data_IF_344210923955
#
_entry.id   IF_344210923955
#
_cell.length_a   1.000
_cell.length_b   1.000
_cell.length_c   1.000
_cell.angle_alpha   90.00
_cell.angle_beta   90.00
_cell.angle_gamma   90.00
#
_symmetry.space_group_name_H-M   'P 1'
#
loop_
_entity.id
_entity.type
_entity.pdbx_description
1 polymer ?
#
# COMPACT_ATOMS: atom_id res chain seq x y z
N UNK A 1 43.12 -4.90 57.11
CA UNK A 1 43.30 -6.14 56.97
C UNK A 1 42.68 -6.52 55.37
N UNK A 2 43.79 -6.12 54.41
CA UNK A 2 43.21 -6.65 53.23
C UNK A 2 43.48 -8.35 53.12
N UNK A 3 41.89 -8.58 52.68
CA UNK A 3 41.71 -10.14 52.26
C UNK A 3 42.38 -9.94 50.82
N UNK A 4 43.57 -10.97 50.86
CA UNK A 4 44.32 -11.39 49.37
C UNK A 4 43.15 -12.41 48.91
N UNK A 5 42.28 -12.24 47.71
CA UNK A 5 41.31 -13.02 47.07
C UNK A 5 42.86 -13.89 46.53
N UNK A 6 42.93 -15.14 46.71
CA UNK A 6 44.16 -15.73 46.24
C UNK A 6 43.68 -16.01 44.22
N UNK A 7 44.17 -16.00 43.43
CA UNK A 7 44.18 -16.26 41.95
C UNK A 7 43.52 -17.76 41.65
N UNK A 8 42.05 -17.93 41.17
CA UNK A 8 41.31 -18.75 40.69
C UNK A 8 42.67 -19.63 39.95
N UNK A 9 42.61 -21.31 40.61
CA UNK A 9 43.35 -21.54 39.84
C UNK A 9 42.32 -22.80 39.03
N UNK A 10 42.78 -22.32 37.68
CA UNK A 10 41.81 -22.81 36.75
C UNK A 10 42.03 -24.52 36.16
N UNK A 11 41.21 -25.28 36.97
CA UNK A 11 41.54 -26.82 36.80
C UNK A 11 41.19 -27.48 35.55
N UNK A 12 41.80 -28.73 34.71
CA UNK A 12 41.55 -29.30 33.72
C UNK A 12 39.93 -29.60 33.71
N UNK A 13 39.25 -29.85 34.51
CA UNK A 13 37.87 -29.73 34.13
C UNK A 13 36.98 -28.09 33.63
N UNK A 14 37.57 -27.07 34.37
CA UNK A 14 37.19 -26.10 33.51
C UNK A 14 37.24 -25.51 32.46
N UNK A 15 38.57 -25.74 32.29
CA UNK A 15 38.81 -25.80 30.74
C UNK A 15 37.84 -26.77 29.91
N UNK A 16 38.12 -28.03 29.93
CA UNK A 16 36.88 -28.85 29.45
C UNK A 16 35.19 -28.24 29.46
N UNK A 17 35.24 -28.02 30.32
CA UNK A 17 33.52 -27.61 30.55
C UNK A 17 33.81 -26.00 30.07
N UNK A 18 34.45 -25.18 29.78
CA UNK A 18 34.27 -23.88 28.69
C UNK A 18 34.78 -24.47 27.86
N UNK A 19 35.26 -24.89 26.84
CA UNK A 19 35.70 -26.01 26.00
C UNK A 19 34.14 -26.48 25.23
N UNK A 20 33.51 -27.33 25.97
CA UNK A 20 31.96 -27.63 25.78
C UNK A 20 30.94 -26.78 25.40
N UNK A 21 31.25 -25.73 26.54
CA UNK A 21 30.32 -24.70 26.10
C UNK A 21 30.52 -24.13 24.63
N UNK A 22 31.84 -23.65 24.50
CA UNK A 22 32.06 -23.32 23.73
C UNK A 22 32.09 -23.79 22.24
N UNK A 23 31.73 -24.89 22.46
CA UNK A 23 31.54 -25.55 21.24
C UNK A 23 30.02 -26.17 20.78
N UNK A 24 29.47 -25.78 22.23
CA UNK A 24 27.70 -25.69 22.01
C UNK A 24 27.49 -24.49 22.02
N UNK A 25 27.96 -23.54 22.00
CA UNK A 25 27.06 -21.94 21.73
C UNK A 25 27.40 -22.08 20.02
N UNK A 26 29.15 -22.42 19.95
CA UNK A 26 29.06 -22.50 18.12
C UNK A 26 27.91 -23.18 17.17
N UNK A 27 27.80 -24.32 17.83
CA UNK A 27 26.46 -25.39 17.56
C UNK A 27 25.56 -24.71 17.13
N UNK A 28 24.89 -24.35 18.28
CA UNK A 28 23.75 -23.13 18.40
C UNK A 28 23.95 -22.15 17.22
N UNK A 29 24.75 -21.58 17.58
CA UNK A 29 24.94 -20.29 16.60
C UNK A 29 24.96 -20.90 15.50
N UNK A 30 25.24 -21.92 14.79
CA UNK A 30 25.71 -22.41 13.26
C UNK A 30 24.19 -22.53 12.40
N UNK A 31 23.27 -23.38 13.78
CA UNK A 31 22.42 -24.30 13.61
C UNK A 31 20.93 -22.97 13.50
N UNK A 32 21.09 -21.87 14.38
CA UNK A 32 19.94 -20.80 14.83
C UNK A 32 20.56 -19.87 12.99
N UNK A 33 21.86 -19.55 12.46
CA UNK A 33 22.45 -19.25 11.44
C UNK A 33 21.64 -19.65 9.94
N UNK A 34 22.30 -21.49 10.24
CA UNK A 34 21.31 -22.05 8.98
C UNK A 34 20.26 -22.38 8.86
N UNK A 35 19.16 -22.12 10.33
CA UNK A 35 17.87 -22.10 9.87
C UNK A 35 17.46 -20.26 10.21
N UNK A 36 18.12 -19.55 9.64
CA UNK A 36 17.63 -18.25 10.01
C UNK A 36 17.32 -17.73 8.35
N UNK A 37 16.44 -16.96 8.17
CA UNK A 37 15.77 -16.25 6.84
C UNK A 37 16.99 -15.39 6.44
N UNK A 38 17.84 -14.48 7.27
CA UNK A 38 18.80 -14.07 6.49
C UNK A 38 19.64 -14.92 5.50
N UNK A 39 19.95 -16.70 6.13
CA UNK A 39 20.73 -16.91 5.25
C UNK A 39 20.31 -17.57 3.50
N UNK A 40 19.16 -17.22 3.54
CA UNK A 40 17.86 -17.42 2.73
C UNK A 40 17.74 -16.33 1.91
N UNK A 41 18.31 -15.41 2.15
CA UNK A 41 18.13 -14.01 1.23
C UNK A 41 19.02 -13.45 0.67
N UNK A 42 18.65 -13.24 -0.43
CA UNK A 42 19.70 -12.67 -1.74
C UNK A 42 19.50 -11.16 -2.03
N UNK A 43 20.56 -10.65 -2.09
CA UNK A 43 20.63 -9.17 -2.70
C UNK A 43 21.76 -9.19 -3.46
N UNK A 44 21.08 -8.31 -4.65
CA UNK A 44 22.28 -7.90 -5.94
C UNK A 44 21.88 -6.36 -5.99
N UNK A 45 22.60 -5.79 -5.51
CA UNK A 45 22.23 -4.04 -5.44
C UNK A 45 22.93 -3.53 -6.60
N UNK A 46 22.66 -2.24 -7.21
CA UNK A 46 23.07 -1.76 -8.27
C UNK A 46 24.31 -1.00 -7.45
N UNK A 47 25.21 -0.88 -8.14
CA UNK A 47 26.59 -0.29 -7.91
C UNK A 47 26.24 1.32 -7.27
N UNK A 48 25.61 2.15 -8.32
CA UNK A 48 25.19 3.65 -7.97
C UNK A 48 23.58 3.49 -8.23
N UNK A 49 22.71 4.51 -7.99
CA UNK A 49 21.80 4.94 -7.79
C UNK A 49 21.12 5.45 -9.37
N UNK A 50 20.82 4.94 -10.28
CA UNK A 50 20.26 6.09 -11.48
C UNK A 50 19.80 7.31 -11.56
N UNK A 51 19.71 8.29 -12.31
CA UNK A 51 19.39 9.68 -12.18
C UNK A 51 18.00 9.45 -12.90
N UNK A 52 17.29 9.94 -11.61
CA UNK A 52 15.48 10.02 -12.38
C UNK A 52 15.32 10.66 -13.88
N UNK A 53 14.65 9.69 -14.54
CA UNK A 53 14.29 10.49 -16.05
C UNK A 53 13.64 11.94 -15.47
N UNK A 54 13.67 12.54 -16.62
CA UNK A 54 13.16 14.04 -16.61
C UNK A 54 11.64 13.55 -17.24
N UNK A 55 10.80 14.13 -16.95
CA UNK A 55 9.58 14.08 -16.78
C UNK A 55 8.95 14.75 -18.52
N UNK A 56 8.05 13.54 -18.78
CA UNK A 56 7.93 14.31 -20.31
C UNK A 56 6.88 15.91 -20.60
N UNK A 57 7.53 16.50 -21.38
CA UNK A 57 6.92 17.88 -21.95
C UNK A 57 5.78 17.36 -22.85
N UNK A 58 4.96 16.17 -23.16
CA UNK A 58 3.97 16.00 -24.05
C UNK A 58 3.18 14.69 -23.65
N UNK A 59 2.36 14.41 -24.16
CA UNK A 59 2.05 12.67 -23.78
C UNK A 59 2.10 12.45 -25.40
N UNK A 60 2.46 10.98 -25.29
CA UNK A 60 2.95 10.34 -26.69
C UNK A 60 1.87 10.19 -27.78
N UNK A 61 2.06 10.77 -29.24
CA UNK A 61 0.99 9.99 -30.39
C UNK A 61 0.80 8.45 -30.49
N UNK A 62 1.52 7.87 -30.10
CA UNK A 62 1.92 6.19 -30.18
C UNK A 62 2.13 5.77 -29.08
N UNK A 63 2.29 4.41 -28.73
CA UNK A 63 2.70 3.60 -27.73
C UNK A 63 2.54 2.22 -28.44
N UNK A 64 3.88 2.19 -27.85
CA UNK A 64 4.37 0.13 -28.31
C UNK A 64 4.83 -0.17 -26.96
N UNK A 65 4.48 -1.93 -26.86
CA UNK A 65 4.84 -2.41 -25.47
C UNK A 65 6.20 -2.61 -25.67
N UNK A 66 7.25 -2.20 -25.14
CA UNK A 66 8.90 -2.12 -25.20
C UNK A 66 9.46 -3.31 -24.04
N UNK A 67 8.39 -3.75 -22.87
CA UNK A 67 8.59 -4.79 -22.03
C UNK A 67 7.65 -5.17 -21.65
N UNK A 68 8.41 -6.21 -20.70
CA UNK A 68 6.61 -6.44 -19.50
C UNK A 68 7.60 -7.45 -18.46
N UNK A 69 6.96 -7.11 -17.51
CA UNK A 69 7.60 -8.03 -15.98
C UNK A 69 6.50 -8.79 -15.30
N UNK A 70 6.77 -10.09 -14.54
CA UNK A 70 5.77 -10.23 -13.59
C UNK A 70 5.89 -9.67 -12.23
N UNK A 71 4.73 -8.93 -11.60
CA UNK A 71 4.25 -8.08 -10.38
C UNK A 71 2.71 -8.73 -9.63
N UNK A 72 2.99 -9.79 -9.47
CA UNK A 72 1.76 -9.95 -8.73
C UNK A 72 1.37 -9.95 -7.04
N UNK A 73 2.53 -9.33 -6.97
CA UNK A 73 2.34 -8.43 -5.20
C UNK A 73 2.23 -7.13 -5.28
N UNK A 74 1.79 -6.81 -6.59
CA UNK A 74 1.29 -5.10 -6.55
C UNK A 74 0.11 -5.17 -7.24
N UNK A 75 -0.69 -4.47 -7.37
CA UNK A 75 -2.05 -3.67 -8.09
C UNK A 75 -1.81 -2.56 -9.20
N UNK A 76 -0.86 -1.87 -8.97
CA UNK A 76 -0.38 -0.68 -9.48
C UNK A 76 0.74 -0.79 -9.72
N UNK A 77 1.53 -0.37 -10.63
CA UNK A 77 3.09 -0.09 -11.05
C UNK A 77 3.90 0.74 -9.91
N UNK A 78 4.45 0.27 -9.19
CA UNK A 78 5.33 0.89 -7.88
C UNK A 78 6.30 1.90 -9.20
N UNK A 79 6.79 3.01 -7.96
CA UNK A 79 7.62 3.53 -9.06
C UNK A 79 8.68 4.31 -7.75
N UNK A 80 9.74 4.03 -7.88
CA UNK A 80 10.99 5.15 -7.13
C UNK A 80 11.22 5.83 -8.13
N UNK A 81 12.03 6.73 -7.84
CA UNK A 81 12.23 8.46 -8.21
C UNK A 81 12.82 7.85 -9.75
N UNK A 82 13.71 7.06 -10.21
CA UNK A 82 14.11 6.41 -11.08
C UNK A 82 13.92 5.03 -11.47
N UNK A 83 13.27 4.24 -10.89
CA UNK A 83 12.62 2.81 -11.82
C UNK A 83 11.27 2.19 -11.26
N UNK A 84 10.90 1.24 -12.06
CA UNK A 84 9.68 0.83 -11.79
C UNK A 84 10.26 -0.86 -11.07
N UNK A 85 9.47 -0.76 -9.94
CA UNK A 85 9.47 -1.98 -8.78
C UNK A 85 8.51 -2.77 -9.04
N UNK A 86 9.25 -3.91 -9.62
CA UNK A 86 7.99 -5.43 -9.72
C UNK A 86 8.29 -6.09 -8.38
N UNK A 87 7.25 -6.81 -8.16
CA UNK A 87 7.08 -7.46 -6.95
C UNK A 87 6.09 -9.39 -7.29
N UNK A 88 7.11 -9.93 -7.19
CA UNK A 88 6.80 -11.31 -7.72
C UNK A 88 7.29 -12.60 -6.76
N UNK A 89 6.48 -13.66 -6.18
CA UNK A 89 6.97 -14.83 -5.61
C UNK A 89 7.49 -14.49 -3.89
N UNK A 90 8.85 -14.72 -3.86
CA UNK A 90 9.55 -13.92 -2.82
C UNK A 90 10.68 -12.71 -3.55
N UNK A 91 10.77 -12.42 -4.66
CA UNK A 91 11.62 -11.42 -5.24
C UNK A 91 10.99 -9.86 -5.56
N UNK A 92 11.98 -9.46 -5.24
CA UNK A 92 11.60 -7.53 -5.82
C UNK A 92 12.76 -7.38 -6.77
N UNK A 93 12.20 -6.22 -7.47
CA UNK A 93 13.53 -5.90 -8.35
C UNK A 93 13.33 -4.53 -9.22
N UNK A 94 14.26 -3.55 -9.16
CA UNK A 94 13.73 -2.20 -9.44
C UNK A 94 14.19 -2.60 -11.04
N UNK A 95 13.22 -2.13 -12.30
CA UNK A 95 14.04 -2.16 -13.07
C UNK A 95 14.07 -0.87 -14.21
N UNK A 96 14.42 -0.75 -14.92
CA UNK A 96 14.68 0.72 -15.99
C UNK A 96 13.71 0.65 -16.85
N UNK A 97 13.12 2.04 -16.55
CA UNK A 97 11.60 2.47 -16.89
C UNK A 97 12.10 2.19 -18.47
N UNK A 98 12.75 2.68 -19.03
CA UNK A 98 12.79 2.68 -21.14
C UNK A 98 12.87 0.83 -21.49
N UNK A 99 13.75 0.49 -21.01
CA UNK A 99 14.38 -1.08 -21.43
C UNK A 99 13.50 -2.33 -20.65
N UNK A 100 13.29 -2.16 -19.40
CA UNK A 100 12.91 -3.00 -18.30
C UNK A 100 14.10 -3.79 -18.46
N UNK A 101 15.31 -3.29 -18.31
CA UNK A 101 16.60 -3.80 -17.72
C UNK A 101 17.11 -3.82 -16.31
N UNK A 102 16.84 -5.02 -15.43
CA UNK A 102 17.02 -5.24 -14.13
C UNK A 102 18.04 -4.21 -13.73
N UNK A 103 17.93 -3.35 -12.65
CA UNK A 103 18.77 -2.77 -12.05
C UNK A 103 19.30 -3.13 -10.77
N UNK A 104 18.48 -3.94 -9.95
CA UNK A 104 18.71 -4.55 -8.15
C UNK A 104 17.65 -5.58 -8.23
N UNK A 105 18.19 -6.34 -7.43
CA UNK A 105 17.06 -7.10 -7.09
C UNK A 105 17.77 -7.75 -5.42
N UNK A 106 16.20 -7.96 -4.88
CA UNK A 106 16.42 -8.42 -4.06
C UNK A 106 15.34 -9.71 -3.65
N UNK A 107 15.98 -10.77 -3.10
CA UNK A 107 15.23 -12.66 -2.75
C UNK A 107 15.23 -12.91 -1.72
N UNK A 108 13.98 -13.26 -1.02
CA UNK A 108 13.63 -13.95 0.03
C UNK A 108 13.35 -15.44 -0.06
N UNK A 109 13.23 -16.37 0.49
CA UNK A 109 12.49 -17.66 0.47
C UNK A 109 11.06 -17.35 1.38
N UNK A 110 10.51 -16.84 1.21
CA UNK A 110 9.22 -16.21 1.83
C UNK A 110 8.36 -15.84 0.96
N UNK A 111 6.66 -16.05 1.13
CA UNK A 111 6.00 -15.31 -0.51
C UNK A 111 5.77 -13.88 0.43
N UNK A 112 5.73 -12.95 -0.93
CA UNK A 112 5.31 -11.68 -0.71
C UNK A 112 3.94 -11.32 -0.89
N UNK A 113 3.46 -10.89 0.21
CA UNK A 113 2.22 -10.34 0.61
C UNK A 113 1.87 -9.20 -0.47
N UNK A 114 2.91 -7.94 -0.18
CA UNK A 114 2.97 -7.18 -1.19
C UNK A 114 4.35 -6.40 -1.23
N UNK A 115 4.53 -5.22 -2.15
CA UNK A 115 5.06 -4.35 -2.70
C UNK A 115 4.47 -2.97 -2.68
N UNK A 116 5.41 -1.94 -2.40
CA UNK A 116 5.60 -0.67 -2.70
C UNK A 116 6.25 0.07 -2.39
N UNK A 117 6.25 1.42 -3.23
CA UNK A 117 7.14 2.59 -3.25
C UNK A 117 6.53 3.37 -2.47
N UNK A 118 7.27 4.37 -1.67
CA UNK A 118 7.18 5.00 -0.64
C UNK A 118 8.13 6.60 -0.60
N UNK A 119 7.82 7.31 -0.19
CA UNK A 119 8.75 8.50 0.51
C UNK A 119 9.69 8.90 -1.01
N UNK A 120 9.12 9.34 -2.14
CA UNK A 120 9.73 9.49 -3.30
C UNK A 120 10.55 11.35 -3.31
N UNK A 121 11.13 11.05 -3.53
CA UNK A 121 11.93 12.51 -3.24
C UNK A 121 12.79 12.82 -2.30
N UNK A 122 12.74 12.12 -1.03
CA UNK A 122 13.09 11.81 0.27
C UNK A 122 14.11 10.36 0.28
N UNK A 123 13.85 9.49 0.95
CA UNK A 123 14.67 8.25 1.70
C UNK A 123 14.65 7.26 -0.22
N UNK A 124 13.06 7.20 -0.57
CA UNK A 124 12.55 6.66 -1.80
C UNK A 124 13.30 5.16 -1.73
N UNK A 125 12.07 4.70 -0.99
CA UNK A 125 11.94 3.33 -0.51
C UNK A 125 11.05 2.78 -1.28
N UNK A 126 11.41 1.31 -1.89
CA UNK A 126 10.36 0.33 -2.37
C UNK A 126 10.39 -0.69 -0.57
N UNK A 127 9.43 -0.72 -0.39
CA UNK A 127 8.57 -1.24 1.15
C UNK A 127 8.16 -2.61 0.80
N UNK A 128 8.67 -3.72 1.08
CA UNK A 128 7.90 -5.31 0.71
C UNK A 128 7.86 -6.35 2.05
N UNK A 129 6.77 -6.61 1.71
CA UNK A 129 5.95 -7.21 3.28
C UNK A 129 5.99 -8.35 2.51
N UNK A 130 6.60 -9.70 3.44
CA UNK A 130 6.41 -10.94 3.01
C UNK A 130 5.64 -11.99 4.33
N UNK A 131 5.28 -12.81 4.07
CA UNK A 131 4.09 -13.77 4.90
C UNK A 131 5.46 -14.83 5.03
N UNK A 132 5.28 -14.97 6.89
CA UNK A 132 5.71 -16.12 7.37
C UNK A 132 4.48 -16.96 8.46
N UNK A 133 5.13 -17.53 9.05
CA UNK A 133 3.97 -18.10 10.39
C UNK A 133 3.41 -17.00 11.00
N UNK A 134 3.57 -15.58 11.09
CA UNK A 134 2.91 -14.70 11.92
C UNK A 134 1.31 -14.08 11.06
N UNK A 135 1.54 -14.46 9.66
CA UNK A 135 0.72 -13.73 8.87
C UNK A 135 1.81 -12.96 7.75
N UNK A 136 1.29 -11.99 7.48
CA UNK A 136 2.37 -10.60 6.58
C UNK A 136 3.34 -10.08 7.40
N UNK A 137 4.19 -10.36 7.91
CA UNK A 137 4.75 -9.76 9.29
C UNK A 137 5.96 -9.11 8.98
N UNK A 138 6.58 -10.08 7.96
CA UNK A 138 8.01 -9.72 7.52
C UNK A 138 8.01 -8.22 6.83
N UNK A 139 8.84 -7.20 7.16
CA UNK A 139 8.65 -6.10 6.85
C UNK A 139 10.17 -5.49 6.36
N UNK A 140 10.66 -5.21 5.13
CA UNK A 140 11.87 -5.25 4.13
C UNK A 140 11.56 -3.48 3.55
N UNK A 141 12.27 -2.45 4.26
CA UNK A 141 12.21 -1.34 3.14
C UNK A 141 13.96 -1.43 2.27
N UNK A 142 14.16 -1.15 1.18
CA UNK A 142 15.24 -1.15 0.58
C UNK A 142 14.96 0.29 -0.39
N UNK A 143 16.14 0.84 -0.03
CA UNK A 143 17.01 1.87 -1.16
C UNK A 143 16.29 1.69 -2.89
N UNK A 144 15.16 2.85 -2.86
CA UNK A 144 15.13 2.80 -4.72
C UNK A 144 15.91 2.81 -5.43
N UNK A 145 16.58 3.41 -5.38
CA UNK A 145 17.78 3.64 -6.33
C UNK A 145 18.61 2.71 -6.48
N UNK A 146 19.26 1.65 -5.40
CA UNK A 146 20.53 0.79 -5.18
C UNK A 146 19.95 -0.36 -4.48
N UNK A 147 18.47 -0.92 -4.46
CA UNK A 147 18.33 -1.68 -3.74
C UNK A 147 18.96 -2.17 -2.06
N UNK A 148 19.84 -1.46 -1.55
CA UNK A 148 20.24 -1.77 -0.13
C UNK A 148 19.40 -1.92 0.60
N UNK A 149 19.24 -2.56 2.04
CA UNK A 149 18.34 -2.90 2.94
C UNK A 149 18.86 -1.29 3.71
N UNK A 150 18.15 -0.61 3.95
CA UNK A 150 17.71 0.12 4.64
C UNK A 150 17.17 0.03 6.10
N UNK A 151 15.71 -0.93 6.35
CA UNK A 151 15.51 -1.10 7.55
C UNK A 151 14.93 -2.20 7.44
N UNK A 152 14.17 -2.50 8.23
CA UNK A 152 13.37 -4.64 8.62
C UNK A 152 12.80 -4.32 9.71
N UNK A 153 11.38 -4.69 10.07
CA UNK A 153 10.67 -4.93 10.82
C UNK A 153 9.96 -6.28 10.79
N UNK A 154 9.58 -6.67 12.28
CA UNK A 154 9.13 -8.08 11.93
C UNK A 154 7.86 -7.70 13.03
N UNK A 155 6.36 -7.91 13.12
CA UNK A 155 5.56 -7.76 14.14
C UNK A 155 4.37 -9.21 13.87
N UNK A 156 3.12 -8.82 14.36
CA UNK A 156 2.56 -9.76 13.65
C UNK A 156 1.75 -9.02 13.07
N UNK A 157 0.59 -9.64 12.02
CA UNK A 157 -0.24 -9.70 10.74
C UNK A 157 -1.10 -10.28 10.47
N UNK A 158 -1.91 -9.60 9.81
CA UNK A 158 -3.13 -11.08 9.29
C UNK A 158 -2.38 -12.08 8.10
N UNK A 159 -3.23 -12.59 7.61
CA UNK A 159 -2.41 -13.61 6.45
C UNK A 159 -2.08 -12.84 4.82
N UNK A 160 -2.76 -11.79 4.58
CA UNK A 160 -3.39 -10.44 3.81
C UNK A 160 -3.31 -9.42 4.35
N UNK A 161 -2.54 -8.41 3.43
CA UNK A 161 -2.70 -6.93 3.86
C UNK A 161 -2.91 -6.15 2.80
N UNK A 162 -3.62 -4.73 2.40
CA UNK A 162 -3.18 -3.96 1.71
C UNK A 162 -2.46 -3.19 2.06
N UNK A 163 -1.20 -2.25 1.22
CA UNK A 163 -0.73 -1.16 1.33
C UNK A 163 -0.94 -0.42 0.63
N UNK A 164 -0.74 0.87 1.42
CA UNK A 164 -1.34 2.04 0.91
C UNK A 164 0.18 3.53 1.76
N UNK A 165 -0.05 4.10 0.75
CA UNK A 165 0.92 5.70 1.50
C UNK A 165 0.37 6.51 1.45
N UNK A 166 0.11 7.76 2.49
CA UNK A 166 -0.44 9.07 2.32
C UNK A 166 0.91 10.17 2.34
N UNK A 167 2.14 10.02 1.78
CA UNK A 167 3.18 11.11 1.59
C UNK A 167 4.43 10.90 2.80
N UNK A 168 3.72 10.33 4.18
CA UNK A 168 4.44 10.46 5.27
C UNK A 168 4.29 9.06 6.13
N UNK A 169 3.25 8.31 6.12
CA UNK A 169 3.60 6.81 6.66
C UNK A 169 3.33 5.77 5.75
N UNK A 170 3.63 5.04 5.08
CA UNK A 170 3.25 3.41 4.97
C UNK A 170 1.96 3.06 5.59
N UNK A 171 1.04 2.26 5.20
CA UNK A 171 -0.11 1.75 6.37
C UNK A 171 0.02 0.04 5.23
N UNK A 172 -0.12 -0.81 6.73
CA UNK A 172 -0.49 -1.68 6.29
C UNK A 172 -1.94 -2.79 7.07
N UNK A 173 -2.60 -3.20 6.29
CA UNK A 173 -4.24 -2.90 6.42
C UNK A 173 -4.62 -4.83 6.23
N UNK A 174 -4.72 -5.48 6.82
CA UNK A 174 -5.58 -6.92 6.97
C UNK A 174 -7.17 -6.61 7.46
N UNK A 175 -7.64 -7.58 7.59
CA UNK A 175 -8.77 -7.83 7.87
C UNK A 175 -8.98 -7.76 9.44
N UNK A 176 -8.35 -7.70 10.12
CA UNK A 176 -8.25 -7.66 11.75
C UNK A 176 -6.92 -6.69 12.36
N UNK A 177 -6.37 -6.39 11.65
CA UNK A 177 -5.07 -5.40 12.20
C UNK A 177 -4.88 -4.79 11.29
N UNK A 178 -3.89 -3.32 11.70
CA UNK A 178 -3.69 -2.12 10.99
C UNK A 178 -2.57 -1.71 11.74
N UNK A 179 -1.45 -1.42 10.73
CA UNK A 179 -0.26 -1.14 11.07
C UNK A 179 0.16 0.39 10.29
N UNK A 180 0.53 1.31 11.20
CA UNK A 180 1.40 2.63 10.20
C UNK A 180 2.81 2.36 10.63
N UNK A 181 3.65 3.17 9.67
CA UNK A 181 5.06 2.86 9.53
C UNK A 181 5.99 4.14 9.13
N UNK A 182 6.53 5.10 9.83
CA UNK A 182 7.42 5.59 9.57
C UNK A 182 8.64 5.43 8.11
N UNK A 183 9.45 5.97 7.69
CA UNK A 183 10.34 5.53 6.57
C UNK A 183 11.75 5.08 7.51
N UNK A 184 11.64 4.96 8.46
CA UNK A 184 13.06 4.07 9.23
C UNK A 184 11.77 2.67 9.63
N UNK A 185 10.81 2.29 9.33
CA UNK A 185 9.88 1.36 9.96
C UNK A 185 9.28 1.20 11.33
N UNK A 186 9.53 2.32 12.06
CA UNK A 186 9.08 2.91 13.25
C UNK A 186 7.85 2.59 13.39
N UNK A 187 7.00 2.09 14.15
CA UNK A 187 5.60 1.41 14.08
C UNK A 187 4.60 3.25 14.33
N UNK A 188 4.28 3.78 14.07
CA UNK A 188 3.35 4.90 14.45
C UNK A 188 2.41 4.63 15.34
N UNK A 189 1.35 3.77 14.84
CA UNK A 189 -0.51 2.97 15.46
C UNK A 189 -0.09 1.58 15.19
N UNK A 190 -0.78 0.37 16.17
CA UNK A 190 -1.77 -0.32 15.88
C UNK A 190 -2.45 -0.56 16.10
N UNK A 191 -3.62 -1.14 15.07
CA UNK A 191 -5.32 -1.20 15.58
C UNK A 191 -5.94 -2.11 15.07
N UNK A 192 -6.91 -2.54 16.05
CA UNK A 192 -7.94 -3.75 15.54
C UNK A 192 -7.38 -4.63 16.80
N UNK A 193 -7.15 -6.09 16.09
CA UNK A 193 -6.23 -7.34 16.75
C UNK A 193 -4.86 -7.25 17.55
N UNK A 194 -4.47 -6.84 18.64
CA UNK A 194 -3.76 -6.43 19.27
C UNK A 194 -3.32 -7.77 20.60
N UNK A 195 -2.51 -8.51 20.39
CA UNK A 195 -2.49 -9.83 21.34
C UNK A 195 -2.28 -9.45 22.48
N UNK A 196 -1.51 -8.41 22.84
CA UNK A 196 -1.01 -8.35 24.11
C UNK A 196 -0.48 -6.61 23.92
N UNK A 197 -1.26 -6.01 24.25
CA UNK A 197 -1.07 -4.34 24.19
C UNK A 197 -0.57 -4.12 25.87
N UNK A 198 1.05 -3.02 25.17
CA UNK A 198 1.29 -2.66 26.30
C UNK A 198 1.10 -1.89 27.15
N UNK A 199 0.18 -1.19 26.70
CA UNK A 199 -1.01 -0.07 27.02
C UNK A 199 -2.29 -0.45 26.70
N UNK A 200 -3.15 -0.95 27.47
CA UNK A 200 -4.85 -1.60 27.07
C UNK A 200 -5.08 -0.02 26.83
N UNK A 201 -5.02 1.00 26.93
CA UNK A 201 -5.67 2.29 26.99
C UNK A 201 -5.11 3.43 26.04
N UNK A 202 -4.15 2.72 24.95
CA UNK A 202 -3.86 2.84 23.51
C UNK A 202 -4.89 3.16 22.92
N UNK A 203 -5.67 2.70 22.12
CA UNK A 203 -6.93 2.00 21.26
C UNK A 203 -8.01 2.68 22.14
N UNK A 204 -9.10 3.18 21.08
CA UNK A 204 -10.40 3.17 21.62
C UNK A 204 -11.20 2.24 22.14
N UNK A 205 -11.78 2.05 22.95
CA UNK A 205 -12.80 1.08 23.58
C UNK A 205 -13.55 0.25 22.62
N UNK A 206 -13.07 -1.14 21.40
CA UNK A 206 -13.97 -1.79 21.07
C UNK A 206 -12.99 -2.87 20.69
N UNK A 207 -14.07 -3.73 20.72
CA UNK A 207 -13.67 -5.08 20.62
C UNK A 207 -14.13 -6.02 19.61
N UNK A 208 -13.12 -7.05 19.12
CA UNK A 208 -13.64 -7.87 18.00
C UNK A 208 -13.86 -7.67 16.44
N UNK A 209 -13.44 -6.26 16.36
CA UNK A 209 -13.08 -5.62 15.12
C UNK A 209 -13.01 -6.32 13.65
N UNK A 210 -13.67 -6.18 12.65
CA UNK A 210 -13.15 -6.53 11.29
C UNK A 210 -13.43 -5.02 10.61
N UNK A 211 -12.19 -5.15 10.03
CA UNK A 211 -11.64 -3.72 8.66
C UNK A 211 -12.14 -4.13 7.79
N UNK A 212 -12.91 -3.65 6.57
CA UNK A 212 -13.19 -3.93 5.46
C UNK A 212 -12.48 -2.98 4.51
N UNK A 213 -11.74 -1.70 4.90
CA UNK A 213 -11.28 -1.06 4.18
C UNK A 213 -10.68 0.20 5.56
N UNK A 214 -9.44 0.25 4.63
CA UNK A 214 -8.60 1.13 5.23
C UNK A 214 -8.14 2.25 4.26
N UNK A 215 -7.40 3.49 4.85
CA UNK A 215 -6.90 4.29 3.50
C UNK A 215 -6.57 5.55 4.14
N UNK A 216 -5.09 5.47 4.22
CA UNK A 216 -4.06 6.61 4.97
C UNK A 216 -4.63 8.05 4.10
N UNK A 217 -4.12 9.27 4.95
CA UNK A 217 -4.49 10.53 4.44
C UNK A 217 -3.76 11.71 5.27
N UNK A 218 -2.53 12.67 5.02
CA UNK A 218 -2.39 13.43 5.52
C UNK A 218 -2.45 13.34 7.09
N UNK A 219 -1.31 12.33 7.71
CA UNK A 219 -0.92 11.95 8.75
C UNK A 219 -2.47 11.19 9.64
N UNK A 220 -3.25 10.88 9.05
CA UNK A 220 -4.49 10.16 9.43
C UNK A 220 -4.56 8.55 8.57
N UNK A 221 -5.27 7.88 9.11
CA UNK A 221 -5.85 6.35 8.93
C UNK A 221 -7.75 6.47 9.00
N UNK A 222 -8.40 6.46 7.58
CA UNK A 222 -9.43 6.19 8.22
C UNK A 222 -9.91 4.54 7.44
N UNK A 223 -11.09 4.26 8.48
CA UNK A 223 -11.20 2.84 8.43
C UNK A 223 -12.67 2.35 8.93
N UNK A 224 -13.44 1.53 7.48
CA UNK A 224 -14.60 0.91 7.63
C UNK A 224 -14.03 0.06 7.96
N UNK A 225 -14.99 -0.68 9.68
CA UNK A 225 -15.05 -1.29 10.38
C UNK A 225 -16.30 -2.10 10.95
N UNK A 226 -16.57 -2.97 11.36
CA UNK A 226 -17.64 -3.38 12.21
C UNK A 226 -17.12 -4.36 13.31
N UNK A 227 -16.97 -3.91 14.52
CA UNK A 227 -17.12 -4.51 15.82
C UNK A 227 -18.67 -4.73 16.49
N UNK A 228 -17.83 -5.20 17.69
CA UNK A 228 -19.27 -5.96 18.83
C UNK A 228 -19.94 -4.80 18.49
N UNK A 229 -21.47 -5.28 18.70
CA UNK A 229 -22.22 -4.08 19.24
C UNK A 229 -22.68 -3.26 18.23
N UNK A 230 -22.18 -3.36 16.92
CA UNK A 230 -22.23 -2.51 15.51
C UNK A 230 -23.42 -2.92 14.83
N UNK A 231 -24.47 -2.67 14.46
CA UNK A 231 -25.26 -2.98 13.44
C UNK A 231 -25.35 -2.80 12.40
N UNK A 232 -24.08 -2.34 11.74
CA UNK A 232 -23.87 -1.75 10.09
C UNK A 232 -22.29 -1.81 10.23
N UNK A 233 -21.87 -1.01 9.11
CA UNK A 233 -20.92 -0.48 8.91
C UNK A 233 -20.32 0.71 9.35
N UNK A 234 -18.85 1.51 10.45
CA UNK A 234 -18.72 2.42 11.04
C UNK A 234 -17.79 2.92 10.10
N UNK A 235 -17.79 3.88 9.90
CA UNK A 235 -15.94 4.61 9.29
C UNK A 235 -15.45 5.22 10.76
N UNK A 236 -14.39 4.92 10.77
CA UNK A 236 -13.43 5.24 12.04
C UNK A 236 -12.26 6.68 11.17
N UNK A 237 -11.93 7.97 12.07
CA UNK A 237 -10.64 8.48 11.32
C UNK A 237 -9.49 8.33 12.34
N UNK A 238 -8.41 8.09 12.52
CA UNK A 238 -7.52 7.89 13.47
C UNK A 238 -6.20 8.52 13.14
N UNK A 239 -5.29 8.98 14.36
CA UNK A 239 -4.22 9.65 14.16
C UNK A 239 -3.23 8.20 13.22
N UNK A 240 -2.48 8.61 12.34
CA UNK A 240 -1.33 7.79 11.87
C UNK A 240 -0.04 7.27 12.99
N UNK A 241 0.01 8.32 13.97
CA UNK A 241 0.84 8.11 14.75
C UNK A 241 0.46 8.23 16.40
N UNK A 242 0.58 7.48 16.91
CA UNK A 242 0.30 7.99 18.94
C UNK A 242 0.51 9.20 19.18
N UNK A 243 -0.07 9.59 19.69
CA UNK A 243 0.60 11.18 20.54
C UNK A 243 1.21 11.29 21.53
N UNK A 244 1.70 12.32 22.31
CA UNK A 244 2.25 12.75 23.37
C UNK A 244 2.28 11.43 24.28
N UNK A 245 1.21 11.35 24.61
CA UNK A 245 0.58 10.45 25.77
C UNK A 245 0.51 9.00 25.46
N UNK A 246 1.10 8.67 24.41
CA UNK A 246 1.35 7.01 23.85
C UNK A 246 0.20 6.52 23.57
N UNK A 247 -1.02 7.68 22.95
CA UNK A 247 -2.48 7.09 22.87
C UNK A 247 -2.58 7.45 21.59
N UNK A 248 -3.27 6.08 20.97
CA UNK A 248 -4.10 6.62 19.03
C UNK A 248 -4.95 7.87 19.23
N UNK A 249 -4.86 9.05 18.59
CA UNK A 249 -5.86 9.44 18.45
C UNK A 249 -7.15 9.43 17.46
N UNK A 250 -8.35 9.17 18.40
CA UNK A 250 -9.44 9.07 17.16
C UNK A 250 -10.18 10.93 16.77
N UNK A 251 -10.09 11.18 15.91
CA UNK A 251 -10.73 12.18 15.56
C UNK A 251 -11.75 11.93 14.63
N UNK A 252 -12.82 10.48 14.76
CA UNK A 252 -13.69 11.06 14.93
C UNK A 252 -14.93 9.90 14.27
N UNK A 253 -15.88 9.57 14.46
CA UNK A 253 -16.58 7.82 14.20
C UNK A 253 -17.88 7.98 14.26
N UNK A 254 -18.22 7.49 13.27
CA UNK A 254 -19.90 7.71 12.70
C UNK A 254 -20.38 6.25 12.21
N UNK A 255 -21.68 6.00 12.55
CA UNK A 255 -22.43 4.91 11.31
C UNK A 255 -22.78 4.96 9.71
N UNK A 256 -21.93 4.28 9.33
CA UNK A 256 -22.04 4.62 7.74
C UNK A 256 -23.52 3.92 7.40
N UNK A 257 -23.65 2.76 7.76
CA UNK A 257 -25.02 2.15 7.04
C UNK A 257 -25.80 1.44 8.68
N UNK A 258 -26.93 1.19 8.65
CA UNK A 258 -27.75 0.61 9.87
C UNK A 258 -27.91 -0.87 9.68
N UNK A 259 -27.54 -1.31 8.58
CA UNK A 259 -27.84 -3.17 8.59
C UNK A 259 -26.07 -3.21 8.28
N UNK A 260 -25.73 -4.48 7.98
CA UNK A 260 -24.55 -5.20 7.54
C UNK A 260 -24.77 -5.71 6.59
N UNK A 261 -26.06 -6.07 5.95
CA UNK A 261 -26.48 -6.60 4.75
C UNK A 261 -25.87 -6.22 3.15
N UNK A 262 -25.55 -6.54 2.82
CA UNK A 262 -24.75 -6.15 1.45
C UNK A 262 -23.12 -5.81 1.60
N UNK A 263 -22.88 -5.45 0.32
CA UNK A 263 -21.11 -5.13 0.12
C UNK A 263 -21.20 -3.94 1.03
N UNK A 264 -20.00 -3.94 1.42
CA UNK A 264 -19.11 -2.70 2.89
C UNK A 264 -18.70 -1.77 1.60
N UNK A 265 -18.80 -0.78 2.28
CA UNK A 265 -18.34 0.36 1.85
C UNK A 265 -17.22 -0.06 1.51
N UNK A 266 -16.24 1.36 0.93
CA UNK A 266 -14.97 1.66 0.85
C UNK A 266 -14.09 3.10 0.70
N UNK A 267 -13.02 2.88 1.32
CA UNK A 267 -12.24 4.01 1.32
C UNK A 267 -11.83 4.52 -0.24
N UNK A 268 -11.87 5.54 -0.94
CA UNK A 268 -11.25 5.96 -2.34
C UNK A 268 -10.44 7.18 -2.36
N UNK A 269 -10.62 7.82 -1.27
CA UNK A 269 -9.88 8.93 -1.21
C UNK A 269 -9.52 9.55 0.19
N UNK A 270 -8.09 9.48 0.66
CA UNK A 270 -8.04 10.45 1.95
C UNK A 270 -7.21 11.38 1.71
N UNK A 271 -7.33 13.11 1.99
CA UNK A 271 -6.80 14.53 2.11
C UNK A 271 -6.39 14.74 3.71
N UNK A 272 -6.28 16.02 3.51
CA UNK A 272 -6.12 16.84 4.66
C UNK A 272 -7.35 17.17 5.13
N UNK A 273 -8.21 16.95 4.61
CA UNK A 273 -9.28 17.88 4.94
C UNK A 273 -10.46 17.10 4.61
N UNK A 274 -10.37 16.12 4.00
CA UNK A 274 -11.48 15.03 3.82
C UNK A 274 -11.11 13.66 3.60
N UNK A 275 -11.93 12.27 3.71
CA UNK A 275 -12.10 11.15 3.36
C UNK A 275 -13.26 10.79 2.46
N UNK A 276 -13.18 10.05 1.72
CA UNK A 276 -14.10 9.82 0.54
C UNK A 276 -14.52 8.48 0.47
N UNK A 277 -15.87 8.17 0.60
CA UNK A 277 -15.79 6.67 0.79
C UNK A 277 -17.19 6.40 -0.38
N UNK A 278 -16.91 5.20 -1.35
CA UNK A 278 -17.30 4.56 -2.09
C UNK A 278 -18.51 3.81 -1.53
N UNK A 279 -19.97 4.37 -1.36
CA UNK A 279 -21.09 3.68 -0.91
C UNK A 279 -21.31 2.57 -1.74
N UNK A 280 -21.77 1.38 -2.28
CA UNK A 280 -22.28 0.39 -3.18
C UNK A 280 -23.72 1.05 -3.45
N UNK A 281 -24.15 1.47 -2.13
CA UNK A 281 -25.74 2.18 -2.12
C UNK A 281 -26.56 0.71 -1.52
N UNK A 282 -27.88 0.51 -1.11
CA UNK A 282 -28.88 -0.66 -0.91
C UNK A 282 -29.75 -1.12 -2.55
N UNK A 283 -29.63 -2.47 -2.09
CA UNK A 283 -30.99 -2.86 -2.84
C UNK A 283 -31.82 -2.18 -2.73
N UNK A 284 -33.39 -2.61 -3.40
CA UNK A 284 -34.28 -2.06 -3.46
C UNK A 284 -34.96 -1.84 -2.35
N UNK A 285 -34.57 -1.74 -1.04
CA UNK A 285 -35.70 -1.95 -0.22
C UNK A 285 -35.49 -0.49 1.03
N UNK A 286 -34.43 0.30 0.32
CA UNK A 286 -33.76 1.34 1.28
C UNK A 286 -33.70 1.70 2.74
N UNK A 287 -31.97 1.65 2.77
CA UNK A 287 -32.15 2.10 4.51
C UNK A 287 -31.73 3.26 4.52
N UNK A 288 -32.62 4.30 5.46
CA UNK A 288 -32.53 5.33 6.21
C UNK A 288 -31.85 5.81 5.92
N UNK A 289 -30.91 7.22 5.17
CA UNK A 289 -29.77 8.19 5.36
C UNK A 289 -28.72 7.46 4.15
N UNK A 290 -29.10 6.37 3.66
CA UNK A 290 -27.98 5.80 2.33
C UNK A 290 -28.53 6.22 1.06
N UNK A 291 -28.00 5.78 -0.17
CA UNK A 291 -27.80 6.63 -1.31
C UNK A 291 -29.06 5.16 -2.20
N UNK A 292 -30.07 5.12 -2.45
CA UNK A 292 -30.50 4.24 -3.77
C UNK A 292 -29.40 3.12 -4.35
N UNK A 293 -28.68 3.83 -4.89
CA UNK A 293 -27.35 3.08 -5.36
C UNK A 293 -25.84 3.48 -5.50
N UNK A 294 -25.14 3.38 -5.81
CA UNK A 294 -23.62 3.56 -5.75
C UNK A 294 -23.35 5.02 -5.41
N UNK A 295 -22.49 6.05 -4.40
CA UNK A 295 -22.66 7.10 -4.42
C UNK A 295 -21.05 7.19 -3.78
N UNK A 296 -20.24 8.19 -3.88
CA UNK A 296 -19.23 8.82 -3.32
C UNK A 296 -19.59 9.66 -2.10
N UNK A 297 -19.29 9.50 -1.10
CA UNK A 297 -19.42 10.01 0.32
C UNK A 297 -18.56 10.61 0.70
N UNK A 298 -18.67 12.05 1.15
CA UNK A 298 -17.70 13.11 1.45
C UNK A 298 -17.81 13.21 3.37
N UNK A 299 -16.55 12.72 3.88
CA UNK A 299 -16.46 13.14 5.43
C UNK A 299 -15.38 13.95 5.59
N UNK A 300 -15.51 15.06 6.76
CA UNK A 300 -14.36 15.58 7.13
C UNK A 300 -13.75 14.42 8.23
N UNK A 301 -12.02 14.76 8.34
CA UNK A 301 -11.73 13.90 9.25
C UNK A 301 -12.02 13.76 10.91
N UNK A 302 -13.37 14.82 11.13
CA UNK A 302 -14.18 14.31 12.49
C UNK A 302 -15.29 14.00 11.86
N UNK A 303 -15.31 12.98 10.73
CA UNK A 303 -16.49 12.52 10.21
C UNK A 303 -18.07 12.72 10.25
N UNK A 304 -18.05 14.25 10.17
CA UNK A 304 -19.10 15.14 9.46
C UNK A 304 -19.55 14.78 8.31
N UNK A 305 -20.61 14.58 7.66
CA UNK A 305 -20.96 14.45 6.38
C UNK A 305 -20.65 15.49 5.79
N UNK A 306 -20.08 15.87 4.18
CA UNK A 306 -19.61 16.87 3.25
C UNK A 306 -20.33 16.77 2.27
N UNK A 307 -20.61 15.52 1.67
CA UNK A 307 -20.91 15.72 0.50
C UNK A 307 -21.70 14.26 0.35
N UNK A 308 -22.51 14.13 -0.53
CA UNK A 308 -22.98 12.82 -1.67
C UNK A 308 -23.19 13.09 -2.79
N UNK A 309 -22.68 12.31 -3.61
CA UNK A 309 -22.86 12.23 -5.49
C UNK A 309 -23.22 10.97 -5.99
N UNK A 310 -24.18 10.42 -6.29
CA UNK A 310 -24.36 9.57 -7.35
C UNK A 310 -23.70 9.21 -8.14
N UNK A 311 -22.97 8.12 -8.40
CA UNK A 311 -21.95 7.61 -9.64
C UNK A 311 -22.54 6.09 -10.21
N UNK A 312 -21.71 6.02 -11.48
CA UNK A 312 -22.17 4.88 -11.76
C UNK A 312 -21.33 3.59 -11.26
N UNK A 313 -21.56 2.63 -10.85
CA UNK A 313 -20.59 1.34 -10.19
C UNK A 313 -21.15 0.35 -9.86
N UNK A 314 -20.64 -0.91 -10.07
CA UNK A 314 -20.76 -1.76 -9.17
C UNK A 314 -21.09 -1.65 -7.79
N UNK A 315 -21.61 -3.10 -7.34
CA UNK A 315 -21.55 -3.63 -5.67
C UNK A 315 -20.14 -3.27 -5.15
N UNK A 316 -19.01 -4.54 -6.06
CA UNK A 316 -17.89 -4.45 -5.03
C UNK A 316 -16.93 -4.49 -5.88
N UNK A 317 -16.54 -3.18 -7.02
CA UNK A 317 -15.72 -2.87 -7.06
C UNK A 317 -14.45 -3.11 -7.50
N UNK A 318 -13.78 -3.77 -8.39
CA UNK A 318 -11.95 -3.80 -8.23
C UNK A 318 -10.78 -3.04 -8.29
N UNK A 319 -9.91 -3.55 -7.63
CA UNK A 319 -8.79 -2.39 -7.38
C UNK A 319 -8.51 -1.40 -6.61
N UNK A 320 -7.13 -0.79 -6.43
CA UNK A 320 -7.68 0.26 -5.48
C UNK A 320 -7.28 1.53 -6.35
N UNK A 321 -7.46 2.93 -5.42
CA UNK A 321 -7.57 4.18 -5.78
C UNK A 321 -6.46 4.13 -6.50
N UNK A 322 -5.80 4.94 -7.08
CA UNK A 322 -4.63 5.55 -7.57
C UNK A 322 -4.68 7.15 -7.71
N UNK A 323 -3.54 7.63 -6.82
CA UNK A 323 -3.30 9.30 -6.11
C UNK A 323 -2.44 9.63 -7.42
N UNK A 324 -2.50 10.54 -8.17
CA UNK A 324 -1.14 11.35 -9.37
C UNK A 324 -1.70 13.15 -9.40
N UNK A 325 -0.57 13.62 -9.36
CA UNK A 325 -0.96 14.84 -9.83
C UNK A 325 -2.03 15.96 -9.23
N UNK A 326 -2.15 15.23 -7.51
CA UNK A 326 -3.55 16.01 -6.88
C UNK A 326 -4.82 15.53 -6.88
N UNK A 327 -4.98 14.66 -8.14
CA UNK A 327 -5.99 14.32 -7.91
C UNK A 327 -6.38 12.52 -8.03
N UNK A 328 -7.11 11.79 -7.35
CA UNK A 328 -7.52 10.48 -7.04
C UNK A 328 -8.63 9.85 -7.88
N UNK A 329 -8.13 8.95 -8.62
CA UNK A 329 -8.96 8.08 -9.62
C UNK A 329 -9.17 6.74 -8.67
N UNK A 330 -10.40 6.42 -9.60
CA UNK A 330 -10.87 5.05 -8.68
C UNK A 330 -12.15 4.92 -9.51
N UNK A 331 -12.00 3.13 -10.40
CA UNK A 331 -12.25 2.60 -10.98
C UNK A 331 -13.59 2.23 -10.13
N UNK A 332 -14.95 1.92 -10.74
CA UNK A 332 -15.87 1.63 -10.10
C UNK A 332 -16.86 0.42 -10.84
N UNK A 333 -15.94 -0.36 -11.65
CA UNK A 333 -16.51 -1.30 -12.54
C UNK A 333 -17.53 -1.29 -13.93
N UNK A 334 -17.66 -0.20 -14.03
CA UNK A 334 -18.18 0.80 -14.70
C UNK A 334 -17.45 2.29 -15.57
N UNK A 335 -16.94 2.78 -14.96
CA UNK A 335 -16.09 4.11 -15.38
C UNK A 335 -14.75 3.98 -14.04
N UNK A 336 -14.33 5.30 -14.61
CA UNK A 336 -13.73 6.01 -13.29
C UNK A 336 -14.87 7.29 -12.96
N UNK A 337 -14.08 7.25 -11.85
CA UNK A 337 -14.40 8.93 -10.84
C UNK A 337 -13.23 9.36 -10.56
N UNK A 338 -12.73 10.68 -10.82
CA UNK A 338 -11.22 11.43 -10.67
C UNK A 338 -12.12 12.70 -9.46
N UNK A 339 -11.28 12.45 -8.48
CA UNK A 339 -11.68 13.28 -7.37
C UNK A 339 -10.96 14.28 -7.23
N UNK A 340 -10.97 15.16 -6.83
CA UNK A 340 -9.97 16.31 -6.09
C UNK A 340 -9.61 15.32 -4.98
N UNK A 341 -7.90 15.68 -4.89
CA UNK A 341 -6.95 14.83 -3.77
C UNK A 341 -7.04 15.55 -2.53
N UNK A 342 -7.30 16.72 -2.35
CA UNK A 342 -7.57 17.38 -1.09
C UNK A 342 -8.57 17.57 -0.49
N UNK A 343 -9.69 17.53 -1.14
CA UNK A 343 -11.44 17.97 -1.13
C UNK A 343 -12.00 16.57 -1.07
N UNK A 344 -11.31 15.25 -1.74
CA UNK A 344 -12.11 14.72 -2.10
C UNK A 344 -13.56 14.10 -2.70
N UNK A 345 -13.87 15.78 -3.78
CA UNK A 345 -14.83 15.74 -4.13
C UNK A 345 -14.51 15.24 -5.25
N UNK A 346 -15.81 14.69 -5.65
CA UNK A 346 -16.30 14.07 -7.33
C UNK A 346 -15.72 15.54 -8.62
N UNK A 347 -14.80 15.19 -8.99
CA UNK A 347 -14.44 16.50 -10.09
C UNK A 347 -15.59 16.07 -11.57
N UNK A 348 -15.23 14.74 -12.17
CA UNK A 348 -16.19 14.33 -13.28
C UNK A 348 -15.89 12.69 -13.12
N UNK A 349 -16.66 12.25 -13.92
CA UNK A 349 -16.79 10.72 -14.02
C UNK A 349 -16.70 10.15 -15.59
N UNK A 350 -15.85 8.94 -16.28
CA UNK A 350 -15.84 8.58 -16.94
C UNK A 350 -16.26 7.67 -17.26
N UNK A 351 -17.12 7.15 -18.11
CA UNK A 351 -17.96 5.76 -18.49
C UNK A 351 -16.77 5.17 -19.22
N UNK A 352 -16.52 3.99 -18.91
CA UNK A 352 -16.63 2.71 -20.11
C UNK A 352 -14.88 2.56 -19.94
N UNK A 353 -14.07 2.89 -19.00
CA UNK A 353 -12.84 3.02 -18.56
C UNK A 353 -12.49 1.70 -18.01
N UNK A 354 -11.16 1.04 -18.05
CA UNK A 354 -11.15 -0.63 -17.67
C UNK A 354 -10.31 -0.78 -15.98
N UNK A 355 -9.82 0.29 -15.72
CA UNK A 355 -9.29 1.18 -14.54
C UNK A 355 -8.87 2.56 -14.35
N UNK A 356 -7.79 2.38 -13.26
CA UNK A 356 -7.18 3.96 -12.86
C UNK A 356 -6.33 4.28 -14.13
N UNK A 357 -6.19 5.55 -14.10
CA UNK A 357 -5.40 6.81 -15.05
C UNK A 357 -3.65 6.91 -14.56
N UNK A 358 -3.19 7.92 -15.03
CA UNK A 358 -2.07 8.46 -14.76
C UNK A 358 -2.13 9.74 -15.24
N UNK A 359 -1.64 10.71 -14.82
CA UNK A 359 -1.35 12.11 -15.45
C UNK A 359 0.12 12.68 -16.03
N UNK A 360 0.25 12.96 -17.05
CA UNK A 360 1.33 12.90 -17.82
C UNK A 360 1.34 13.96 -18.80
N UNK A 361 2.02 14.89 -18.51
CA UNK A 361 2.27 16.28 -19.22
C UNK A 361 1.15 17.60 -18.65
N UNK A 362 0.69 16.96 -17.85
CA UNK A 362 -0.89 18.19 -17.30
C UNK A 362 -1.94 17.05 -18.07
N UNK A 363 -1.93 16.42 -19.20
CA UNK A 363 -3.03 15.12 -19.44
C UNK A 363 -3.35 14.24 -18.53
N UNK A 364 -4.85 14.03 -18.23
CA UNK A 364 -4.88 12.73 -17.96
C UNK A 364 -5.39 11.37 -19.29
N UNK A 365 -4.46 10.28 -18.37
CA UNK A 365 -4.29 9.14 -19.43
C UNK A 365 -5.58 7.97 -18.58
N UNK A 366 -6.58 7.50 -19.56
CA UNK A 366 -7.09 6.65 -18.59
C UNK A 366 -6.96 5.66 -19.76
N UNK A 367 -7.38 4.45 -19.08
CA UNK A 367 -7.39 3.05 -20.38
C UNK A 367 -9.00 2.94 -20.32
N UNK A 368 -8.74 2.58 -21.73
CA UNK A 368 -9.91 1.83 -22.17
C UNK A 368 -9.88 0.62 -23.05
N UNK A 369 -10.65 -0.21 -23.57
CA UNK A 369 -10.93 -1.05 -24.82
C UNK A 369 -10.21 -0.53 -25.70
N UNK A 370 -8.80 -1.60 -26.12
CA UNK A 370 -8.33 -0.81 -27.50
C UNK A 370 -7.53 0.27 -27.38
N UNK A 371 -7.84 0.83 -26.23
CA UNK A 371 -6.80 2.16 -26.35
C UNK A 371 -6.43 3.22 -24.88
N UNK A 372 -5.92 3.97 -25.25
CA UNK A 372 -5.75 5.24 -24.00
C UNK A 372 -6.67 6.73 -24.28
N UNK A 373 -7.40 6.75 -23.63
CA UNK A 373 -7.81 8.08 -23.74
C UNK A 373 -6.84 9.08 -23.02
N UNK A 374 -6.81 10.38 -23.75
CA UNK A 374 -6.07 11.39 -23.50
C UNK A 374 -7.16 12.27 -23.11
N UNK A 375 -6.94 13.47 -21.89
CA UNK A 375 -8.32 13.86 -21.61
C UNK A 375 -7.81 15.19 -20.61
N UNK A 376 -8.83 16.16 -20.95
CA UNK A 376 -8.04 17.57 -19.96
C UNK A 376 -8.48 17.28 -18.46
N UNK A 377 -7.51 16.99 -18.05
CA UNK A 377 -7.50 16.88 -16.44
C UNK A 377 -8.54 18.21 -15.18
N UNK A 378 -8.79 18.93 -15.99
CA UNK A 378 -9.70 19.95 -15.36
C UNK A 378 -11.46 19.74 -15.51
N UNK A 379 -11.84 19.00 -16.80
CA UNK A 379 -12.88 18.86 -16.78
C UNK A 379 -13.17 17.31 -17.04
N UNK A 380 -12.02 16.18 -17.49
CA UNK A 380 -12.75 15.10 -18.31
C UNK A 380 -12.51 15.04 -19.87
N UNK A 381 -12.22 16.10 -20.14
CA UNK A 381 -12.90 16.40 -22.04
C UNK A 381 -12.14 15.87 -22.54
N UNK A 382 -12.04 14.18 -23.68
CA UNK A 382 -10.95 13.75 -24.45
C UNK A 382 -10.74 14.81 -25.43
N UNK A 383 -9.34 14.67 -25.33
CA UNK A 383 -8.92 15.86 -26.51
C UNK A 383 -8.23 14.61 -27.80
N UNK A 384 -7.95 13.27 -27.26
CA UNK A 384 -7.79 12.30 -28.24
C UNK A 384 -7.60 11.61 -27.83
N UNK A 385 -7.35 9.95 -28.50
CA UNK A 385 -6.88 8.52 -27.98
C UNK A 385 -5.66 8.41 -28.64
N UNK A 386 -4.79 6.86 -28.14
CA UNK A 386 -4.01 6.21 -28.23
C UNK A 386 -4.28 4.70 -28.43
N UNK A 387 -4.50 4.59 -29.84
CA UNK A 387 -4.89 2.99 -29.97
C UNK A 387 -3.59 2.26 -29.25
N UNK A 388 -4.15 0.93 -28.47
CA UNK A 388 -3.23 0.18 -27.57
C UNK A 388 -3.83 -1.54 -28.06
N UNK A 389 -3.17 -2.29 -28.13
CA UNK A 389 -2.78 -3.58 -28.34
C UNK A 389 -2.58 -4.18 -27.10
N UNK A 390 -3.56 -5.14 -26.22
CA UNK A 390 -2.97 -5.58 -25.56
C UNK A 390 -3.36 -7.36 -25.16
N UNK A 391 -2.73 -7.59 -26.64
CA UNK A 391 -2.88 -9.17 -26.72
C UNK A 391 -4.04 -9.78 -26.27
N UNK A 392 -5.62 -9.38 -26.18
CA UNK A 392 -6.23 -10.28 -25.86
C UNK A 392 -6.67 -9.80 -23.93
N UNK A 393 -6.00 -8.98 -23.24
CA UNK A 393 -6.33 -9.09 -22.11
C UNK A 393 -7.29 -7.91 -21.94
N UNK A 394 -8.49 -8.57 -21.42
CA UNK A 394 -9.96 -7.98 -20.98
C UNK A 394 -9.88 -7.37 -19.67
N UNK A 395 -8.99 -7.85 -18.66
CA UNK A 395 -8.70 -7.52 -16.95
C UNK A 395 -8.80 -6.06 -17.12
N UNK A 396 -8.63 -5.64 -15.93
CA UNK A 396 -8.81 -4.09 -15.24
C UNK A 396 -7.47 -3.50 -15.43
N UNK A 397 -6.80 -2.71 -15.42
CA UNK A 397 -5.76 -1.63 -16.14
C UNK A 397 -5.34 -0.43 -15.00
N UNK A 398 -4.21 -0.51 -14.31
CA UNK A 398 -3.57 0.93 -13.82
C UNK A 398 -2.56 1.36 -14.29
N UNK A 399 -2.74 2.49 -14.79
CA UNK A 399 -1.80 3.60 -15.12
C UNK A 399 -0.90 4.02 -14.25
N UNK A 400 0.49 4.28 -14.80
CA UNK A 400 1.57 5.15 -13.92
C UNK A 400 2.34 6.03 -15.29
N UNK A 401 3.09 6.63 -14.49
CA UNK A 401 4.22 7.36 -15.85
C UNK A 401 5.29 7.66 -15.37
N UNK A 402 6.58 7.04 -15.53
CA UNK A 402 7.99 8.13 -15.54
C UNK A 402 8.45 8.23 -16.34
N UNK A 403 8.68 9.23 -16.58
CA UNK A 403 9.79 10.07 -17.13
C UNK A 403 8.85 10.23 -18.63
N UNK A 404 9.15 9.37 -19.67
CA UNK A 404 8.46 9.06 -20.90
C UNK A 404 7.89 8.07 -21.26
N UNK A 405 7.78 7.19 -20.47
CA UNK A 405 7.32 6.03 -20.23
C UNK A 405 5.97 5.64 -19.74
N UNK A 406 4.69 4.98 -20.53
CA UNK A 406 3.69 4.67 -19.85
C UNK A 406 4.05 3.80 -19.12
N UNK A 407 2.82 2.91 -18.14
CA UNK A 407 3.23 2.18 -17.26
C UNK A 407 1.87 1.30 -17.14
N UNK A 408 1.63 0.21 -17.38
CA UNK A 408 0.32 -0.27 -17.43
C UNK A 408 0.52 -1.93 -16.46
N UNK A 409 -0.62 -2.10 -15.47
CA UNK A 409 -0.42 -3.02 -14.14
C UNK A 409 -1.51 -3.73 -14.87
N UNK A 410 -1.18 -4.78 -16.16
CA UNK A 410 -2.07 -5.85 -16.30
C UNK A 410 -2.19 -6.79 -15.36
N UNK A 411 -2.94 -7.38 -14.73
CA UNK A 411 -3.12 -8.49 -13.42
C UNK A 411 -2.01 -8.90 -12.60
N UNK A 412 -1.46 -9.59 -12.84
CA UNK A 412 0.05 -9.95 -12.05
C UNK A 412 1.32 -9.16 -12.99
N UNK A 413 1.10 -8.50 -13.78
CA UNK A 413 2.17 -8.14 -14.92
C UNK A 413 2.13 -6.75 -15.15
N UNK A 414 3.43 -6.17 -15.14
CA UNK A 414 3.69 -4.56 -15.68
C UNK A 414 4.48 -4.63 -16.70
N UNK A 415 3.72 -3.77 -17.63
CA UNK A 415 3.80 -3.38 -19.13
C UNK A 415 4.44 -2.08 -19.25
N UNK A 416 5.96 -1.70 -19.99
CA UNK A 416 5.91 -0.62 -20.64
C UNK A 416 5.96 -0.44 -21.86
N UNK A 417 5.11 0.59 -21.68
CA UNK A 417 4.82 1.44 -23.47
C UNK A 417 5.75 2.53 -23.55
N UNK A 418 5.96 3.05 -24.95
CA UNK A 418 6.47 4.15 -25.45
C UNK A 418 6.13 4.18 -26.89
#
# INVERSE_FOLDING_TARGET
>A
MGVRIAPERRTRLDLIVTAVLVVAAVVVGVVVWAGSSARHSESDPAANAAAAPQPADASPGALEQVWSAPSAATTVPQLTAASVVVADGGTVRALDPTSGAQRWRYHRDLPLCGALAAWPGGEDLAVSVYRNSRGCSEVTALNGGTGLREAQRSSDADDTVALAFDGEYVMSAGPTRLETWGSNLVRGIEYGRVDAPVNPEVAPDRSNCRLYSALPGANRVAVVERCDGDLGYRLTVLGSAEDSDEKIVQWGTTMLTQTSHGPAPRLVAGGSTSFSVYDPGTDATGEVGRAPGPAIRVFTPEVAAVATRPVAGVAAPAGSPSVDSGVVMFWTGLGTVVLDGNSGNVMFEVPGTIGTGAVMAGELLLPMPGRISVRQLSDGRESRFIPIDRGGYDGNVALRVLGDTVLEQRGPTVVGLR
#
